data_IF_804893362058
#
_entry.id   IF_804893362058
#
_cell.length_a   1.000
_cell.length_b   1.000
_cell.length_c   1.000
_cell.angle_alpha   90.00
_cell.angle_beta   90.00
_cell.angle_gamma   90.00
#
_symmetry.space_group_name_H-M   'P 1'
#
loop_
_entity.id
_entity.type
_entity.pdbx_description
1 polymer ?
#
# COMPACT_ATOMS: atom_id res chain seq x y z
N UNK A 1 18.76 14.81 -11.89
CA UNK A 1 18.45 14.90 -11.13
C UNK A 1 17.25 14.36 -10.35
N UNK A 2 17.01 13.78 -9.40
CA UNK A 2 15.74 13.58 -9.20
C UNK A 2 15.30 14.64 -8.31
N UNK A 3 13.82 15.14 -8.21
CA UNK A 3 13.12 16.02 -7.20
C UNK A 3 13.04 15.32 -5.99
N UNK A 4 13.83 15.97 -5.11
CA UNK A 4 12.97 15.61 -3.64
C UNK A 4 11.21 15.03 -3.57
N UNK A 5 11.06 14.11 -3.38
CA UNK A 5 9.71 13.81 -3.20
C UNK A 5 8.72 14.67 -1.81
N UNK A 6 7.77 14.85 -2.37
CA UNK A 6 6.40 15.48 -1.97
C UNK A 6 5.58 14.92 -0.65
N UNK A 7 5.90 15.22 0.35
CA UNK A 7 4.76 14.66 1.21
C UNK A 7 4.01 15.34 2.15
N UNK A 8 2.55 15.33 1.78
CA UNK A 8 1.71 16.03 2.69
C UNK A 8 1.07 15.60 3.99
N UNK A 9 1.53 16.06 5.13
CA UNK A 9 0.63 15.73 6.66
C UNK A 9 -0.30 16.19 6.73
N UNK A 10 -1.21 15.80 7.29
CA UNK A 10 -2.55 16.20 7.43
C UNK A 10 -2.98 15.46 8.86
N UNK A 11 -2.51 16.44 9.68
CA UNK A 11 -2.41 16.67 11.36
C UNK A 11 -3.26 17.79 12.03
N UNK A 12 -4.24 17.83 12.89
CA UNK A 12 -4.82 18.91 13.27
C UNK A 12 -3.87 19.46 14.68
N UNK A 13 -3.34 18.33 15.23
CA UNK A 13 -2.25 18.71 16.21
C UNK A 13 -0.97 19.34 15.89
N UNK A 14 -0.60 21.17 15.33
CA UNK A 14 0.16 21.97 15.32
C UNK A 14 1.22 21.83 15.52
N UNK A 15 1.37 21.17 16.72
CA UNK A 15 3.22 20.95 17.25
C UNK A 15 3.49 19.93 16.95
N UNK A 16 3.04 18.40 16.41
CA UNK A 16 2.88 17.24 16.19
C UNK A 16 3.39 17.34 14.83
N UNK A 17 2.44 17.98 13.52
CA UNK A 17 2.25 18.20 11.60
C UNK A 17 3.84 18.99 12.27
N UNK A 18 4.33 20.08 12.67
CA UNK A 18 5.67 20.58 12.39
C UNK A 18 6.89 20.03 13.09
N UNK A 19 6.44 18.94 13.94
CA UNK A 19 8.02 17.87 14.32
C UNK A 19 7.74 17.04 13.71
N UNK A 20 7.08 16.64 12.48
CA UNK A 20 7.04 15.42 11.83
C UNK A 20 7.65 16.26 10.35
N UNK A 21 7.23 17.51 9.99
CA UNK A 21 7.64 18.48 9.10
C UNK A 21 9.27 18.38 9.17
N UNK A 22 9.36 19.33 10.27
CA UNK A 22 10.64 19.50 10.62
C UNK A 22 11.82 17.95 10.23
N UNK A 23 11.34 17.21 10.88
CA UNK A 23 12.28 15.99 10.84
C UNK A 23 12.14 15.57 9.77
N UNK A 24 11.19 15.64 9.11
CA UNK A 24 11.32 15.00 7.06
C UNK A 24 11.84 15.76 6.57
N UNK A 25 11.85 17.04 6.76
CA UNK A 25 12.49 18.12 6.04
C UNK A 25 14.26 17.93 6.13
N UNK A 26 14.88 17.78 7.04
CA UNK A 26 16.14 17.31 7.50
C UNK A 26 16.53 16.02 6.86
N UNK A 27 15.87 14.76 6.40
CA UNK A 27 15.70 13.86 5.49
C UNK A 27 15.54 14.31 4.16
N UNK A 28 15.62 15.59 3.74
CA UNK A 28 15.35 15.84 2.16
C UNK A 28 14.11 15.68 1.28
N UNK A 29 13.14 15.77 2.36
CA UNK A 29 11.99 15.59 1.68
C UNK A 29 11.38 16.98 1.58
N UNK A 30 10.28 17.27 0.45
CA UNK A 30 9.25 19.09 0.49
C UNK A 30 7.77 18.18 1.64
N UNK A 31 8.01 19.24 2.16
CA UNK A 31 6.67 18.76 2.93
C UNK A 31 5.47 20.15 3.51
N UNK A 32 4.54 19.87 2.96
CA UNK A 32 3.31 20.48 3.51
C UNK A 32 2.58 20.17 4.53
N UNK A 33 2.02 20.63 5.40
CA UNK A 33 1.37 20.39 6.33
C UNK A 33 -0.57 20.82 6.01
N UNK A 34 -1.31 20.26 6.19
CA UNK A 34 -3.18 20.31 6.39
C UNK A 34 -3.05 19.97 7.88
N UNK A 35 -4.02 20.94 8.46
CA UNK A 35 -4.50 20.88 9.40
C UNK A 35 -6.10 20.62 9.68
N UNK A 36 -7.10 20.11 8.35
CA UNK A 36 -8.12 19.97 8.33
C UNK A 36 -8.84 18.96 7.61
N UNK A 37 -9.42 17.98 7.70
CA UNK A 37 -9.98 16.81 6.54
C UNK A 37 -10.65 17.37 5.61
N UNK A 38 -11.61 18.34 5.63
CA UNK A 38 -11.93 18.95 4.82
C UNK A 38 -11.36 19.54 3.37
N UNK A 39 -10.55 20.38 3.65
CA UNK A 39 -9.25 20.64 2.96
C UNK A 39 -8.03 19.84 2.34
N UNK A 40 -8.16 18.68 3.10
CA UNK A 40 -7.21 17.70 2.51
C UNK A 40 -7.30 17.09 1.46
N UNK A 41 -8.73 16.60 1.09
CA UNK A 41 -9.04 16.18 -0.29
C UNK A 41 -8.86 17.27 -1.19
N UNK A 42 -9.19 18.27 -1.07
CA UNK A 42 -9.02 19.45 -1.95
C UNK A 42 -7.40 19.22 -2.47
N UNK A 43 -6.88 19.45 -1.39
CA UNK A 43 -5.26 19.98 -1.62
C UNK A 43 -4.51 18.32 -1.88
N UNK A 44 -4.68 17.27 -1.31
CA UNK A 44 -4.38 16.22 -2.31
C UNK A 44 -4.60 16.08 -3.39
N UNK A 45 -6.02 16.26 -4.14
CA UNK A 45 -5.91 16.29 -5.42
C UNK A 45 -5.31 16.90 -6.11
N UNK A 46 -5.21 18.29 -5.99
CA UNK A 46 -4.72 19.56 -6.65
C UNK A 46 -2.83 19.40 -6.43
N UNK A 47 -2.15 19.51 -5.28
CA UNK A 47 -0.90 19.05 -5.29
C UNK A 47 -0.57 17.94 -5.57
N UNK A 48 -1.29 16.55 -5.74
CA UNK A 48 -0.64 15.56 -5.86
C UNK A 48 0.79 14.96 -5.37
N UNK A 49 0.98 14.69 -3.97
CA UNK A 49 1.83 14.64 -3.34
C UNK A 49 2.32 13.01 -3.55
N UNK A 50 3.66 12.76 -3.25
CA UNK A 50 4.22 11.26 -3.72
C UNK A 50 3.75 10.15 -2.35
N UNK A 51 3.50 11.27 -1.21
CA UNK A 51 3.08 10.58 -0.07
C UNK A 51 2.17 11.40 1.16
N UNK A 52 0.74 10.92 1.24
CA UNK A 52 0.42 11.26 2.37
C UNK A 52 0.38 10.93 4.22
N UNK A 53 0.84 11.68 4.81
CA UNK A 53 0.73 11.42 6.06
C UNK A 53 -0.42 11.64 6.89
N UNK A 54 -1.62 10.67 7.32
CA UNK A 54 -3.21 11.52 7.09
C UNK A 54 -3.28 10.61 9.12
N UNK A 55 -3.39 11.92 9.53
CA UNK A 55 -4.27 11.51 10.98
C UNK A 55 -6.14 10.90 10.26
N UNK A 56 -5.71 10.02 11.76
CA UNK A 56 -7.61 9.49 11.82
C UNK A 56 -8.41 10.56 12.06
N UNK A 57 -8.04 11.22 13.22
CA UNK A 57 -8.77 11.87 13.89
C UNK A 57 -8.68 13.51 13.55
N UNK A 58 -9.46 13.80 12.77
CA UNK A 58 -9.25 15.36 11.71
C UNK A 58 -10.92 15.91 12.05
N UNK A 59 -10.51 17.49 12.42
CA UNK A 59 -11.79 18.46 12.33
C UNK A 59 -11.96 18.84 10.57
N UNK A 60 -13.50 18.59 10.63
CA UNK A 60 -14.41 18.95 9.78
C UNK A 60 -14.84 17.85 8.99
N UNK A 61 -13.77 16.37 8.10
CA UNK A 61 -13.85 15.29 7.78
C UNK A 61 -13.01 14.35 8.52
N UNK A 62 -12.82 13.23 8.87
CA UNK A 62 -11.79 12.03 9.52
C UNK A 62 -10.78 11.82 8.40
N UNK A 63 -10.32 11.27 9.14
CA UNK A 63 -9.48 10.83 8.04
C UNK A 63 -9.43 9.51 7.15
N UNK A 64 -10.07 8.66 7.53
CA UNK A 64 -11.26 7.60 6.83
C UNK A 64 -11.71 7.91 5.61
N UNK A 65 -12.48 8.98 5.86
CA UNK A 65 -13.46 9.83 5.01
C UNK A 65 -12.54 10.08 3.53
N UNK A 66 -11.28 10.96 4.02
CA UNK A 66 -10.60 11.37 3.57
C UNK A 66 -10.12 10.74 2.66
N UNK A 67 -9.51 9.94 3.40
CA UNK A 67 -8.74 8.34 2.10
C UNK A 67 -9.95 7.94 1.24
N UNK A 68 -11.14 7.77 2.01
CA UNK A 68 -11.89 7.11 1.13
C UNK A 68 -12.50 8.14 -0.01
N UNK A 69 -12.49 9.19 -0.09
CA UNK A 69 -13.14 10.21 -0.83
C UNK A 69 -11.91 10.15 -2.18
N UNK A 70 -10.50 10.06 -1.63
CA UNK A 70 -9.38 10.70 -2.34
C UNK A 70 -8.78 9.73 -3.57
N UNK A 71 -9.21 8.43 -2.85
CA UNK A 71 -8.56 7.05 -3.56
C UNK A 71 -8.97 6.83 -5.03
N UNK A 72 -9.85 7.21 -5.20
CA UNK A 72 -10.03 6.62 -6.65
C UNK A 72 -9.40 7.93 -7.55
N UNK A 73 -9.20 9.22 -7.11
CA UNK A 73 -8.66 9.77 -8.07
C UNK A 73 -7.23 10.21 -7.64
N UNK A 74 -6.42 9.50 -6.69
CA UNK A 74 -5.05 9.54 -6.04
C UNK A 74 -4.51 8.79 -5.91
N UNK A 75 -3.52 8.05 -6.90
CA UNK A 75 -2.63 6.95 -6.87
C UNK A 75 -1.18 6.92 -6.28
N UNK A 76 -0.65 7.99 -5.16
CA UNK A 76 0.19 7.92 -4.54
C UNK A 76 -0.07 7.45 -3.28
N UNK A 77 0.88 7.33 -2.03
CA UNK A 77 0.99 6.49 -0.55
C UNK A 77 -0.01 7.34 -0.05
N UNK A 78 -0.85 6.60 1.16
CA UNK A 78 -1.57 7.09 2.18
C UNK A 78 -0.97 6.09 3.31
N UNK A 79 -0.25 6.83 4.30
CA UNK A 79 -0.14 6.32 5.59
C UNK A 79 -0.72 6.87 6.79
N UNK A 80 -1.36 6.07 6.87
CA UNK A 80 -2.34 6.65 8.40
C UNK A 80 -1.82 6.45 9.51
N UNK A 81 -2.07 7.89 10.16
CA UNK A 81 -1.07 7.69 11.69
C UNK A 81 -2.58 7.25 12.55
N UNK A 82 -2.71 6.18 14.04
CA UNK A 82 -3.91 6.07 14.27
C UNK A 82 -3.54 6.38 16.13
N UNK A 83 -4.04 6.71 16.87
CA UNK A 83 -4.38 6.44 18.52
C UNK A 83 -5.24 5.41 18.95
N UNK A 84 -5.71 4.76 18.05
CA UNK A 84 -6.16 3.46 18.63
C UNK A 84 -5.48 2.15 18.55
N UNK A 85 -5.64 1.17 19.45
CA UNK A 85 -5.32 0.11 19.81
C UNK A 85 -6.08 -1.01 19.05
N UNK A 86 -7.42 -0.90 18.92
CA UNK A 86 -8.30 -1.82 18.27
C UNK A 86 -7.19 -2.35 16.88
N UNK A 87 -7.29 -3.58 16.44
CA UNK A 87 -6.89 -4.41 15.65
C UNK A 87 -8.13 -4.34 14.51
N UNK A 88 -9.26 -3.96 14.48
CA UNK A 88 -10.60 -3.86 13.68
C UNK A 88 -10.68 -2.16 13.25
N UNK A 89 -9.49 -0.95 14.27
CA UNK A 89 -9.68 -0.02 12.72
C UNK A 89 -8.69 0.06 12.01
N UNK A 90 -7.71 -0.67 12.39
CA UNK A 90 -6.41 -0.56 11.14
C UNK A 90 -7.21 -1.47 9.83
N UNK A 91 -7.73 -2.35 10.37
CA UNK A 91 -8.71 -3.16 9.13
C UNK A 91 -9.47 -2.22 8.15
N UNK A 92 -10.47 -1.47 8.94
CA UNK A 92 -11.05 -0.78 8.44
C UNK A 92 -10.22 0.84 7.38
N UNK A 93 -9.24 0.64 8.46
CA UNK A 93 -8.11 2.20 7.21
C UNK A 93 -7.88 1.21 6.27
N UNK A 94 -7.37 0.03 6.24
CA UNK A 94 -6.67 -0.40 5.14
C UNK A 94 -7.70 -0.86 4.30
N UNK A 95 -9.04 -1.68 4.47
CA UNK A 95 -10.07 -1.20 3.61
C UNK A 95 -10.43 0.34 2.97
N UNK A 96 -10.54 0.99 3.51
CA UNK A 96 -10.53 1.91 2.80
C UNK A 96 -9.79 2.79 1.74
N UNK A 97 -8.69 1.90 1.70
CA UNK A 97 -7.54 1.76 0.62
C UNK A 97 -5.97 2.96 1.41
N UNK A 98 -6.04 3.00 2.52
CA UNK A 98 -4.88 3.41 3.38
C UNK A 98 -3.42 2.28 2.83
N UNK A 99 -2.46 2.58 2.34
CA UNK A 99 -1.12 1.87 2.12
C UNK A 99 -0.32 1.09 3.40
N UNK A 100 -0.60 1.83 4.34
CA UNK A 100 0.43 1.60 5.62
C UNK A 100 -0.27 1.92 6.89
N UNK A 101 0.28 2.20 8.17
CA UNK A 101 -0.59 2.63 9.72
C UNK A 101 1.14 2.58 10.61
N UNK A 102 0.52 3.91 11.56
CA UNK A 102 1.72 4.17 12.38
C UNK A 102 0.99 4.56 13.37
N UNK A 103 1.34 3.87 14.61
CA UNK A 103 0.26 4.24 15.76
C UNK A 103 1.02 5.62 16.57
N UNK A 104 0.43 6.18 16.94
CA UNK A 104 0.39 7.43 18.28
C UNK A 104 0.96 6.47 19.79
N UNK A 105 1.78 7.12 19.94
CA UNK A 105 2.48 8.40 19.91
C UNK A 105 3.91 8.10 18.75
N UNK A 106 4.01 9.00 17.98
CA UNK A 106 4.65 8.97 16.46
C UNK A 106 6.09 9.12 16.94
N UNK A 107 6.99 7.75 16.45
CA UNK A 107 8.14 7.77 16.42
C UNK A 107 8.91 8.02 15.41
N UNK A 108 9.70 9.27 15.38
CA UNK A 108 10.08 9.82 14.20
C UNK A 108 11.10 8.67 13.16
N UNK A 109 11.71 8.01 13.92
CA UNK A 109 12.76 6.80 13.56
C UNK A 109 11.63 5.76 12.17
N UNK A 110 10.16 5.24 13.07
CA UNK A 110 9.89 3.96 12.46
C UNK A 110 8.87 5.11 11.08
N UNK A 111 8.28 6.05 11.58
CA UNK A 111 7.45 7.01 10.63
C UNK A 111 8.38 6.92 9.19
N UNK A 112 10.03 7.71 9.64
CA UNK A 112 10.65 7.77 8.48
C UNK A 112 11.36 6.42 7.74
N UNK A 113 11.28 5.25 8.20
CA UNK A 113 11.15 3.94 7.77
C UNK A 113 9.90 3.40 7.18
N UNK A 114 9.22 3.60 7.50
CA UNK A 114 7.99 3.10 6.55
C UNK A 114 7.49 4.30 5.13
N UNK A 115 7.91 5.56 5.60
CA UNK A 115 7.49 6.54 3.92
C UNK A 115 8.80 6.05 3.72
N UNK A 116 9.86 5.77 3.36
CA UNK A 116 10.93 5.43 2.52
C UNK A 116 10.57 3.61 2.01
N UNK A 117 10.19 2.64 2.59
CA UNK A 117 9.07 1.98 2.47
C UNK A 117 8.44 1.91 1.41
N UNK A 118 7.97 2.93 1.45
CA UNK A 118 6.33 3.63 0.60
C UNK A 118 7.06 3.91 -0.40
N UNK A 119 7.69 4.74 -0.12
CA UNK A 119 8.10 5.73 -1.56
C UNK A 119 9.35 4.71 -2.10
N UNK A 120 9.74 4.06 -1.94
CA UNK A 120 11.15 3.14 -2.76
C UNK A 120 10.54 2.52 -3.99
N UNK A 121 8.80 1.90 -3.25
CA UNK A 121 7.78 1.49 -4.46
C UNK A 121 7.75 2.12 -5.91
N UNK A 122 7.22 3.68 -5.13
CA UNK A 122 7.00 4.67 -6.28
C UNK A 122 7.99 4.78 -7.62
N UNK A 123 9.42 4.91 -7.18
CA UNK A 123 10.41 4.87 -8.37
C UNK A 123 11.02 3.61 -8.37
N UNK A 124 10.09 2.97 -9.12
CA UNK A 124 10.87 1.63 -9.53
C UNK A 124 12.28 1.35 -10.57
N UNK A 125 13.24 1.08 -9.10
CA UNK A 125 14.54 0.61 -9.82
C UNK A 125 15.06 0.06 -8.07
N UNK A 126 15.59 -1.32 -8.23
CA UNK A 126 16.73 -2.19 -7.25
C UNK A 126 15.98 -2.71 -6.33
N UNK A 127 15.09 -3.71 -6.67
CA UNK A 127 15.01 -4.71 -6.00
C UNK A 127 15.91 -5.42 -5.78
N UNK A 128 16.90 -6.23 -5.01
CA UNK A 128 17.80 -7.38 -4.92
C UNK A 128 18.09 -8.25 -6.24
N UNK A 129 18.83 -8.40 -6.23
CA UNK A 129 19.25 -9.35 -7.16
C UNK A 129 19.25 -10.95 -6.19
N UNK A 130 18.25 -11.12 -6.38
CA UNK A 130 18.30 -12.98 -5.90
C UNK A 130 17.26 -13.49 -6.84
N UNK A 131 18.19 -14.58 -7.69
CA UNK A 131 17.40 -15.27 -8.28
C UNK A 131 15.88 -15.49 -8.96
N UNK A 132 15.77 -14.93 -10.61
CA UNK A 132 14.89 -15.61 -11.29
C UNK A 132 14.80 -17.20 -11.35
N UNK A 133 13.76 -17.69 -12.21
CA UNK A 133 13.50 -18.59 -13.16
C UNK A 133 12.56 -17.78 -13.95
N UNK A 134 13.07 -17.24 -15.50
CA UNK A 134 13.06 -16.78 -16.35
C UNK A 134 11.54 -16.46 -16.70
N UNK A 135 12.32 -14.43 -17.41
CA UNK A 135 11.24 -14.51 -18.21
C UNK A 135 10.17 -14.07 -17.64
N UNK A 136 10.18 -12.55 -17.68
CA UNK A 136 9.91 -11.16 -17.68
C UNK A 136 10.72 -9.85 -18.26
N UNK A 137 10.52 -10.34 -19.81
CA UNK A 137 11.73 -9.05 -20.00
C UNK A 137 11.04 -7.98 -20.65
N UNK A 138 9.72 -7.77 -20.44
CA UNK A 138 9.00 -6.67 -20.29
C UNK A 138 8.30 -5.75 -19.18
N UNK A 139 8.17 -6.41 -18.21
CA UNK A 139 7.07 -5.98 -16.89
C UNK A 139 5.66 -6.65 -17.39
N UNK A 140 5.50 -7.47 -17.98
CA UNK A 140 4.11 -8.08 -18.05
C UNK A 140 4.09 -9.57 -18.04
N UNK A 141 3.07 -9.61 -17.23
CA UNK A 141 2.85 -11.06 -16.52
C UNK A 141 1.34 -11.31 -16.98
N UNK A 142 1.66 -12.79 -17.85
CA UNK A 142 0.63 -13.12 -18.41
C UNK A 142 -0.24 -14.82 -17.66
N UNK A 143 -1.13 -14.99 -17.44
CA UNK A 143 -2.23 -15.85 -16.95
C UNK A 143 -3.44 -16.00 -17.19
N UNK A 144 -3.57 -16.59 -18.21
CA UNK A 144 -4.80 -17.04 -19.84
C UNK A 144 -5.25 -15.56 -19.55
N UNK A 145 -6.42 -14.99 -19.29
CA UNK A 145 -7.32 -14.02 -19.34
C UNK A 145 -6.74 -12.92 -18.78
N UNK A 146 -5.91 -13.42 -17.44
CA UNK A 146 -5.18 -12.09 -16.35
C UNK A 146 -3.84 -11.46 -16.99
N UNK A 147 -3.86 -10.13 -17.10
CA UNK A 147 -3.05 -9.77 -18.26
C UNK A 147 -2.47 -8.67 -16.82
N UNK A 148 -0.68 -8.47 -16.12
CA UNK A 148 -0.30 -7.17 -15.31
C UNK A 148 0.76 -6.72 -15.64
N UNK A 149 0.86 -5.97 -16.08
CA UNK A 149 1.96 -4.35 -16.22
C UNK A 149 2.10 -3.89 -14.91
N UNK A 150 3.32 -4.42 -14.97
CA UNK A 150 4.53 -3.42 -13.80
C UNK A 150 4.64 -1.93 -14.15
N UNK A 151 4.74 -1.45 -15.65
CA UNK A 151 5.41 -0.11 -15.83
C UNK A 151 4.44 0.73 -16.08
N UNK A 152 3.07 0.36 -16.35
CA UNK A 152 1.54 1.08 -16.32
C UNK A 152 0.63 0.77 -14.98
N UNK A 153 1.80 -0.04 -13.96
CA UNK A 153 0.81 -0.49 -12.66
C UNK A 153 -0.81 -1.01 -12.99
N UNK A 154 -0.82 -1.65 -13.75
CA UNK A 154 -2.32 -1.96 -14.15
C UNK A 154 -2.37 -3.56 -14.18
N UNK A 155 -3.92 -3.91 -14.38
CA UNK A 155 -4.00 -4.86 -14.08
C UNK A 155 -5.46 -5.32 -15.22
N UNK A 156 -5.25 -5.90 -15.98
CA UNK A 156 -6.94 -6.35 -16.66
C UNK A 156 -7.01 -8.15 -16.72
N UNK A 157 -8.61 -8.31 -16.08
CA UNK A 157 -9.10 -9.77 -16.30
C UNK A 157 -9.93 -10.00 -17.18
N UNK A 158 -9.93 -10.65 -18.40
CA UNK A 158 -10.98 -10.75 -19.53
C UNK A 158 -11.03 -9.30 -20.25
N UNK A 159 -9.89 -8.58 -20.80
CA UNK A 159 -10.42 -7.24 -20.84
C UNK A 159 -10.50 -6.49 -20.53
N UNK A 160 -11.07 -6.71 -19.12
CA UNK A 160 -11.44 -4.95 -17.73
C UNK A 160 -10.50 -4.92 -17.12
N UNK A 161 -10.34 -3.50 -16.95
CA UNK A 161 -9.39 -2.91 -15.96
C UNK A 161 -9.80 -3.26 -14.52
N UNK A 162 -9.03 -3.94 -13.90
CA UNK A 162 -9.18 -3.83 -12.35
C UNK A 162 -8.93 -2.63 -11.54
N UNK A 163 -9.36 -2.22 -11.12
CA UNK A 163 -9.62 -1.06 -9.93
C UNK A 163 -8.52 -1.56 -8.77
N UNK A 164 -7.23 -1.50 -8.84
CA UNK A 164 -6.79 -1.95 -7.69
C UNK A 164 -6.13 -0.69 -7.06
N UNK A 165 -5.91 -0.86 -6.12
CA UNK A 165 -4.93 0.07 -5.28
C UNK A 165 -3.87 -0.23 -5.23
N UNK A 166 -2.85 0.50 -4.77
CA UNK A 166 -1.45 0.40 -5.10
C UNK A 166 -0.80 -1.16 -4.45
N UNK A 167 -1.53 -0.78 -3.31
CA UNK A 167 -1.29 -2.59 -2.42
C UNK A 167 -1.81 -3.79 -2.98
N UNK A 168 -2.59 -3.56 -3.10
CA UNK A 168 -3.49 -4.65 -3.70
C UNK A 168 -2.64 -5.04 -5.11
N UNK A 169 -2.59 -3.98 -6.09
CA UNK A 169 -1.76 -4.28 -7.16
C UNK A 169 -0.11 -4.54 -6.67
N UNK A 170 0.35 -4.00 -5.63
CA UNK A 170 1.95 -4.56 -5.69
C UNK A 170 1.76 -5.86 -4.70
N UNK A 171 0.92 -6.69 -4.07
CA UNK A 171 0.35 -7.84 -3.92
C UNK A 171 0.39 -8.60 -4.79
N UNK A 172 -0.93 -8.40 -6.05
CA UNK A 172 -0.94 -8.94 -7.22
C UNK A 172 0.30 -9.11 -7.93
N UNK A 173 1.36 -8.53 -7.79
CA UNK A 173 2.62 -8.35 -8.65
C UNK A 173 3.21 -9.40 -7.69
N UNK A 174 3.49 -9.58 -6.52
CA UNK A 174 4.57 -10.00 -5.86
C UNK A 174 3.96 -11.70 -6.09
N UNK A 175 2.49 -11.50 -6.15
CA UNK A 175 2.57 -13.08 -5.60
C UNK A 175 2.64 -13.91 -7.57
N UNK A 176 2.33 -12.93 -8.41
CA UNK A 176 2.25 -13.21 -9.58
C UNK A 176 3.71 -13.74 -10.18
N UNK A 177 4.63 -13.22 -9.71
CA UNK A 177 6.64 -13.22 -9.87
C UNK A 177 7.01 -14.38 -9.38
N UNK A 178 5.92 -15.32 -8.31
CA UNK A 178 6.20 -16.22 -7.56
C UNK A 178 5.31 -17.32 -7.93
N UNK A 179 4.34 -17.18 -8.96
CA UNK A 179 3.42 -18.24 -9.29
C UNK A 179 3.90 -19.52 -9.13
N UNK A 180 3.23 -20.69 -8.60
CA UNK A 180 3.21 -21.91 -8.05
C UNK A 180 3.73 -22.09 -6.86
N UNK A 181 4.62 -20.96 -6.27
CA UNK A 181 5.22 -21.18 -5.35
C UNK A 181 4.81 -20.46 -3.86
N UNK A 182 4.67 -21.03 -2.76
CA UNK A 182 3.88 -20.94 -1.70
C UNK A 182 4.67 -19.74 -1.04
N UNK A 183 4.21 -18.35 -0.89
CA UNK A 183 4.70 -17.42 -0.36
C UNK A 183 4.19 -17.19 1.56
N UNK A 184 5.02 -17.43 2.23
CA UNK A 184 5.26 -17.36 3.68
C UNK A 184 4.27 -15.54 3.99
N UNK A 185 3.27 -15.67 4.95
CA UNK A 185 3.26 -14.27 5.68
C UNK A 185 4.13 -13.05 5.58
N UNK A 186 5.46 -13.40 6.26
CA UNK A 186 6.18 -12.94 6.86
C UNK A 186 6.96 -12.53 5.37
N UNK A 187 7.37 -13.49 4.58
CA UNK A 187 8.32 -13.08 3.08
C UNK A 187 7.54 -12.02 2.28
N UNK A 188 6.23 -11.88 2.51
CA UNK A 188 5.16 -11.47 2.10
C UNK A 188 5.46 -9.94 2.83
N UNK A 189 4.94 -9.79 3.59
CA UNK A 189 5.15 -8.45 4.34
C UNK A 189 7.04 -7.76 4.22
N UNK A 190 7.87 -8.54 4.11
CA UNK A 190 9.23 -8.37 4.44
C UNK A 190 9.59 -7.66 2.66
N UNK A 191 8.85 -8.73 1.49
CA UNK A 191 8.95 -7.76 0.28
C UNK A 191 8.01 -7.04 -0.06
N UNK A 192 6.42 -6.80 0.21
CA UNK A 192 5.87 -5.31 0.33
C UNK A 192 6.30 -4.57 1.27
N UNK A 193 7.27 -4.60 2.33
CA UNK A 193 7.33 -3.15 3.42
C UNK A 193 8.69 -3.05 3.73
N UNK A 194 9.60 -4.33 3.58
CA UNK A 194 10.67 -4.17 4.34
C UNK A 194 11.22 -4.47 5.93
N UNK A 195 9.95 -4.75 6.41
CA UNK A 195 10.18 -4.81 7.84
C UNK A 195 9.83 -6.21 8.69
N UNK A 196 10.60 -6.52 9.25
CA UNK A 196 10.43 -7.70 10.07
C UNK A 196 8.97 -8.26 10.70
N UNK A 197 8.41 -9.58 10.64
CA UNK A 197 6.64 -9.36 11.02
C UNK A 197 6.74 -9.59 12.42
N UNK A 198 5.85 -8.80 13.07
CA UNK A 198 5.25 -9.13 14.68
C UNK A 198 4.40 -10.03 14.83
N UNK A 199 4.10 -10.49 13.99
CA UNK A 199 3.55 -12.04 14.30
C UNK A 199 1.49 -11.60 14.11
N UNK A 200 1.58 -10.38 14.13
CA UNK A 200 0.14 -10.12 14.61
C UNK A 200 -0.16 -8.99 13.65
N UNK A 201 0.47 -8.90 12.44
CA UNK A 201 -0.25 -8.01 11.55
C UNK A 201 -1.02 -9.00 10.35
N UNK A 202 -2.51 -8.72 10.50
CA UNK A 202 -3.54 -9.37 9.35
C UNK A 202 -3.48 -8.64 8.08
N UNK A 203 -2.93 -7.63 7.75
CA UNK A 203 -3.14 -6.82 6.67
C UNK A 203 -2.91 -7.70 5.06
N UNK A 204 -1.96 -8.86 5.18
CA UNK A 204 -1.87 -9.38 4.51
C UNK A 204 -3.20 -10.12 3.64
N UNK A 205 -3.77 -11.05 4.65
CA UNK A 205 -4.90 -11.38 4.79
C UNK A 205 -5.57 -10.76 4.51
N UNK A 206 -6.36 -9.08 4.92
CA UNK A 206 -7.18 -8.95 4.40
C UNK A 206 -6.98 -8.21 2.82
N UNK A 207 -5.53 -7.87 2.32
CA UNK A 207 -5.21 -7.65 1.18
C UNK A 207 -5.62 -8.77 0.20
N UNK A 208 -5.40 -10.21 0.57
CA UNK A 208 -5.88 -11.02 -0.07
C UNK A 208 -7.47 -11.38 -0.22
N UNK A 209 -7.94 -11.29 0.78
CA UNK A 209 -9.39 -11.23 0.52
C UNK A 209 -9.64 -10.22 -0.55
N UNK A 210 -9.41 -9.15 -0.43
CA UNK A 210 -10.20 -8.17 -1.33
C UNK A 210 -9.28 -8.57 -2.81
N UNK A 211 -8.49 -8.95 -2.82
CA UNK A 211 -7.90 -9.43 -4.23
C UNK A 211 -8.68 -10.09 -5.33
N UNK A 212 -9.19 -11.42 -3.60
CA UNK A 212 -9.97 -12.36 -4.46
C UNK A 212 -11.29 -11.84 -5.14
N UNK A 213 -11.89 -10.59 -4.01
CA UNK A 213 -12.76 -10.41 -4.53
C UNK A 213 -13.12 -9.65 -5.74
N UNK A 214 -11.78 -8.74 -6.58
CA UNK A 214 -11.34 -8.00 -7.30
C UNK A 214 -11.14 -8.80 -8.46
N UNK A 215 -10.90 -10.45 -8.38
CA UNK A 215 -10.53 -11.38 -9.37
C UNK A 215 -11.82 -12.18 -9.52
N UNK A 216 -12.74 -12.05 -8.84
CA UNK A 216 -13.80 -12.98 -8.94
C UNK A 216 -13.45 -14.73 -8.34
N UNK A 217 -12.44 -14.12 -7.13
CA UNK A 217 -11.87 -15.55 -6.79
C UNK A 217 -12.95 -16.11 -6.02
N UNK A 218 -13.20 -17.56 -5.63
CA UNK A 218 -14.07 -17.76 -4.36
C UNK A 218 -13.49 -17.60 -3.00
N UNK A 219 -13.58 -16.52 -1.95
CA UNK A 219 -12.79 -16.73 -0.38
C UNK A 219 -13.55 -17.94 0.07
N UNK A 220 -14.31 -18.75 0.15
CA UNK A 220 -14.55 -20.20 0.55
C UNK A 220 -14.11 -21.33 -0.28
N UNK A 221 -13.88 -21.31 -1.49
CA UNK A 221 -12.72 -22.50 -2.58
C UNK A 221 -11.93 -21.28 -3.07
N UNK A 222 -10.98 -20.84 -2.90
CA UNK A 222 -10.23 -20.20 -3.84
C UNK A 222 -9.21 -20.98 -4.84
N UNK A 223 -9.67 -20.75 -6.13
CA UNK A 223 -9.01 -21.29 -7.09
C UNK A 223 -7.92 -20.31 -7.46
N UNK A 224 -7.42 -18.80 -7.87
CA UNK A 224 -6.66 -18.53 -8.13
C UNK A 224 -5.58 -18.28 -7.11
N UNK A 225 -5.97 -17.58 -5.97
CA UNK A 225 -5.25 -17.61 -5.13
C UNK A 225 -5.55 -18.19 -3.50
N UNK A 226 -5.18 -19.40 -3.77
CA UNK A 226 -4.92 -20.46 -2.58
C UNK A 226 -4.47 -20.19 -1.09
N UNK A 227 -5.38 -20.21 -0.25
CA UNK A 227 -4.47 -20.36 1.31
C UNK A 227 -4.01 -21.62 1.22
N UNK A 228 -2.72 -21.89 1.70
CA UNK A 228 -1.83 -22.89 2.51
C UNK A 228 -1.84 -22.72 3.91
N UNK A 229 -2.33 -23.59 4.56
CA UNK A 229 -2.70 -23.69 6.34
C UNK A 229 -1.08 -23.74 6.74
N UNK A 230 -1.11 -22.52 7.48
CA UNK A 230 0.24 -22.47 8.60
C UNK A 230 1.39 -22.15 7.18
N UNK A 231 1.27 -21.96 6.19
CA UNK A 231 2.76 -21.60 5.09
C UNK A 231 2.47 -20.20 4.73
N UNK A 232 1.20 -19.90 4.54
CA UNK A 232 0.76 -18.90 3.57
C UNK A 232 0.33 -19.05 2.11
N UNK A 233 0.18 -17.94 1.13
CA UNK A 233 -0.51 -18.37 -0.02
C UNK A 233 -0.04 -18.76 -1.16
N UNK A 234 -0.73 -18.70 -2.34
CA UNK A 234 -0.09 -19.88 -3.34
C UNK A 234 -0.94 -19.55 -4.70
N UNK A 235 -0.69 -18.43 -5.38
CA UNK A 235 -0.49 -17.74 -6.74
C UNK A 235 -0.50 -19.34 -7.98
N UNK A 236 -1.94 -19.75 -8.19
CA UNK A 236 -2.17 -21.01 -9.25
C UNK A 236 -2.03 -20.70 -10.56
N UNK A 237 -0.94 -20.68 -10.98
CA UNK A 237 -0.81 -20.00 -12.65
C UNK A 237 -1.85 -20.75 -13.71
N UNK A 238 -2.80 -22.14 -13.18
CA UNK A 238 -3.78 -22.63 -14.38
C UNK A 238 -5.23 -22.22 -14.05
N UNK A 239 -5.08 -21.73 -12.71
CA UNK A 239 -6.69 -21.47 -12.35
C UNK A 239 -7.42 -19.93 -12.98
N UNK A 240 -7.00 -19.65 -13.87
CA UNK A 240 -7.42 -18.28 -14.31
C UNK A 240 -8.00 -18.80 -15.81
#
# INVERSE_FOLDING_TARGET
MNSPAKILVVEDDVRLAELIRDYLQQQGYRVGIEGRGDRAVERILADAPDIVVLDWMLPGQDGLEVCRMVRNAYSGKILMLTAREDDMDQIVGLELGADDYVKKPVEPRVLLARIRALLRRAGGNNASKLMSPAAAEDGLLLFGPLKICSFSRTATLAEQTLELTTREFDLLWLLANNAGRIMGREDILHELRGIEYDGLDRSVDITVSRLRKKLGDDTADPHRIKTIWNKGYLFVKEGW
#
